data_IF_884987322261
#
_entry.id   IF_884987322261
#
_cell.length_a   1.000
_cell.length_b   1.000
_cell.length_c   1.000
_cell.angle_alpha   90.00
_cell.angle_beta   90.00
_cell.angle_gamma   90.00
#
_symmetry.space_group_name_H-M   'P 1'
#
loop_
_entity.id
_entity.type
_entity.pdbx_description
1 polymer ?
#
# COMPACT_ATOMS: atom_id res chain seq x y z
N UNK A 1 -31.42 10.98 29.49
CA UNK A 1 -30.98 10.47 28.43
C UNK A 1 -29.38 9.98 28.43
N UNK A 2 -29.15 8.60 27.88
CA UNK A 2 -28.33 7.85 28.08
C UNK A 2 -27.31 8.27 26.68
N UNK A 3 -26.30 8.86 26.82
CA UNK A 3 -25.20 8.87 25.61
C UNK A 3 -25.07 7.05 25.45
N UNK A 4 -24.62 7.04 23.93
CA UNK A 4 -24.42 5.76 24.01
C UNK A 4 -23.04 6.30 23.26
N UNK A 5 -21.92 5.71 23.28
CA UNK A 5 -20.37 5.98 22.25
C UNK A 5 -20.92 5.23 20.99
N UNK A 6 -20.62 5.71 19.37
CA UNK A 6 -20.95 5.33 18.75
C UNK A 6 -19.52 4.33 17.86
N UNK A 7 -19.51 2.96 17.34
CA UNK A 7 -18.72 2.28 17.10
C UNK A 7 -18.59 3.23 15.41
N UNK A 8 -17.12 3.54 15.30
CA UNK A 8 -16.87 4.16 14.37
C UNK A 8 -15.58 2.97 13.83
N UNK A 9 -15.76 2.61 12.84
CA UNK A 9 -14.97 1.63 12.04
C UNK A 9 -15.97 0.46 10.55
N UNK A 10 -15.89 0.85 9.59
CA UNK A 10 -16.29 -0.24 8.92
C UNK A 10 -15.79 -0.87 7.98
N UNK A 11 -14.96 -2.49 8.59
CA UNK A 11 -14.12 -3.09 8.32
C UNK A 11 -14.97 -4.27 7.77
N UNK A 12 -14.99 -4.30 6.50
CA UNK A 12 -14.96 -5.11 5.38
C UNK A 12 -14.09 -6.46 5.02
N UNK A 13 -13.95 -7.61 5.23
CA UNK A 13 -13.79 -8.62 5.39
C UNK A 13 -14.19 -9.79 4.32
N UNK A 14 -13.38 -10.29 3.73
CA UNK A 14 -13.38 -10.73 2.58
C UNK A 14 -12.66 -12.32 3.31
N UNK A 15 -13.76 -13.07 4.02
CA UNK A 15 -13.34 -14.39 4.35
C UNK A 15 -12.45 -15.08 3.32
N UNK A 16 -11.25 -16.03 3.06
CA UNK A 16 -10.62 -17.07 3.15
C UNK A 16 -9.41 -17.15 3.62
N UNK A 17 -9.02 -17.87 4.67
CA UNK A 17 -8.06 -17.80 5.78
C UNK A 17 -6.84 -18.75 4.47
N UNK A 18 -5.45 -18.37 4.64
CA UNK A 18 -4.46 -18.86 3.72
C UNK A 18 -3.37 -18.29 5.27
N UNK A 19 -2.23 -19.79 5.30
CA UNK A 19 -1.66 -19.93 6.34
C UNK A 19 -0.34 -19.03 5.90
N UNK A 20 0.03 -18.16 7.53
CA UNK A 20 1.46 -17.57 7.37
C UNK A 20 2.45 -18.82 7.01
N UNK A 21 3.21 -17.72 6.25
CA UNK A 21 4.71 -18.63 6.13
C UNK A 21 5.51 -16.95 6.08
N UNK A 22 6.37 -17.25 6.98
CA UNK A 22 7.43 -16.76 7.07
C UNK A 22 8.30 -16.53 6.35
N UNK A 23 8.65 -15.93 5.47
CA UNK A 23 9.82 -15.78 4.41
C UNK A 23 10.98 -14.91 4.86
N UNK A 24 11.91 -15.98 5.18
CA UNK A 24 13.63 -15.80 5.20
C UNK A 24 14.23 -15.04 3.85
N UNK A 25 14.69 -13.87 4.05
CA UNK A 25 15.53 -13.45 2.73
C UNK A 25 17.01 -14.61 2.48
N UNK A 26 17.15 -14.86 0.97
CA UNK A 26 18.21 -15.01 1.09
C UNK A 26 19.17 -13.86 -0.17
N UNK A 27 20.64 -13.89 0.80
CA UNK A 27 21.30 -12.89 0.22
C UNK A 27 21.46 -12.92 -1.25
N UNK A 28 21.83 -11.36 -1.86
CA UNK A 28 22.03 -11.10 -3.23
C UNK A 28 23.49 -12.01 -3.75
N UNK A 29 23.59 -12.50 -4.86
CA UNK A 29 24.95 -13.14 -6.22
C UNK A 29 24.52 -12.58 -7.58
N UNK A 30 24.95 -11.47 -7.69
CA UNK A 30 25.54 -10.69 -8.75
C UNK A 30 25.48 -11.27 -10.53
N UNK A 31 24.97 -10.35 -11.22
CA UNK A 31 24.72 -10.66 -12.39
C UNK A 31 25.82 -11.32 -13.59
N UNK A 32 25.47 -12.63 -13.98
CA UNK A 32 26.56 -12.84 -15.20
C UNK A 32 25.14 -12.68 -16.41
N UNK A 33 26.24 -12.25 -17.63
CA UNK A 33 25.96 -11.52 -18.80
C UNK A 33 25.07 -12.65 -19.77
N UNK A 34 24.12 -12.64 -20.60
CA UNK A 34 23.84 -13.13 -21.57
C UNK A 34 24.47 -13.11 -22.85
N UNK A 35 24.44 -14.08 -23.76
CA UNK A 35 25.06 -14.45 -25.03
C UNK A 35 23.76 -13.83 -26.04
N UNK A 36 24.60 -13.91 -27.63
CA UNK A 36 23.53 -12.93 -28.10
C UNK A 36 23.07 -14.08 -29.43
N UNK A 37 21.61 -13.78 -30.25
CA UNK A 37 20.83 -14.66 -30.84
C UNK A 37 19.99 -15.55 -30.68
N UNK A 38 18.62 -15.38 -31.61
CA UNK A 38 18.54 -14.86 -32.82
C UNK A 38 16.50 -14.72 -32.64
N UNK A 39 16.03 -14.06 -33.75
CA UNK A 39 15.06 -13.89 -34.63
C UNK A 39 13.37 -14.41 -33.86
N UNK A 40 12.85 -13.29 -34.25
CA UNK A 40 11.52 -13.27 -34.94
C UNK A 40 10.66 -12.84 -33.91
N UNK A 41 9.32 -12.21 -34.06
CA UNK A 41 7.91 -11.95 -33.48
C UNK A 41 7.52 -10.10 -34.02
N UNK A 42 6.29 -10.88 -34.55
CA UNK A 42 5.32 -9.84 -35.04
C UNK A 42 4.92 -8.72 -33.87
N UNK A 43 4.26 -7.57 -34.78
CA UNK A 43 3.92 -5.99 -33.72
C UNK A 43 2.64 -6.55 -33.11
N UNK A 44 2.53 -7.18 -32.24
CA UNK A 44 1.20 -7.07 -31.87
C UNK A 44 0.88 -6.99 -30.07
N UNK A 45 0.17 -5.94 -29.77
CA UNK A 45 -0.28 -6.09 -28.37
C UNK A 45 1.05 -5.49 -27.29
N UNK A 46 0.84 -4.10 -27.03
CA UNK A 46 1.38 -3.18 -26.22
C UNK A 46 0.73 -3.75 -24.85
N UNK A 47 1.77 -5.39 -24.35
CA UNK A 47 2.34 -5.81 -23.04
C UNK A 47 3.01 -4.91 -22.22
N UNK A 48 2.21 -4.11 -21.25
CA UNK A 48 2.71 -2.86 -20.30
C UNK A 48 3.20 -4.16 -19.36
N UNK A 49 4.30 -5.17 -19.41
CA UNK A 49 4.79 -5.58 -19.07
C UNK A 49 5.11 -5.67 -17.52
N UNK A 50 4.67 -6.55 -16.54
CA UNK A 50 5.11 -5.96 -14.88
C UNK A 50 6.51 -5.53 -15.06
N UNK A 51 6.93 -4.71 -14.16
CA UNK A 51 8.17 -4.07 -14.42
C UNK A 51 8.90 -4.74 -13.32
N UNK A 52 8.59 -5.74 -12.22
CA UNK A 52 9.58 -6.02 -11.51
C UNK A 52 9.67 -4.61 -10.25
N UNK A 53 10.88 -4.79 -9.97
CA UNK A 53 11.38 -4.05 -9.02
C UNK A 53 11.81 -2.55 -9.99
N UNK A 54 11.40 -1.12 -9.56
CA UNK A 54 11.33 0.04 -10.47
C UNK A 54 11.08 0.85 -9.45
N UNK A 55 12.48 2.06 -9.78
CA UNK A 55 12.11 3.67 -8.66
C UNK A 55 12.74 4.51 -9.89
N UNK A 56 11.96 5.33 -9.99
CA UNK A 56 11.78 6.94 -10.90
C UNK A 56 12.86 8.36 -9.59
N UNK A 57 13.24 7.91 -8.97
CA UNK A 57 14.47 8.53 -7.85
C UNK A 57 13.43 8.48 -6.64
N UNK A 58 12.67 7.64 -6.35
CA UNK A 58 11.81 7.71 -4.85
C UNK A 58 11.39 6.52 -4.24
N UNK A 59 10.54 5.91 -3.59
CA UNK A 59 10.48 4.98 -2.85
C UNK A 59 10.03 3.63 -4.05
N UNK A 60 11.18 2.39 -3.92
CA UNK A 60 10.80 1.64 -5.17
C UNK A 60 9.41 0.67 -5.01
N UNK A 61 9.00 0.71 -6.08
CA UNK A 61 7.78 0.14 -6.49
C UNK A 61 8.17 -1.56 -6.84
N UNK A 62 7.41 -2.42 -6.88
CA UNK A 62 7.24 -4.07 -7.13
C UNK A 62 5.97 -4.39 -7.83
N UNK A 63 6.04 -4.57 -9.01
CA UNK A 63 5.51 -5.26 -10.20
C UNK A 63 4.98 -6.07 -10.45
N UNK A 64 4.45 -7.18 -9.95
CA UNK A 64 4.15 -8.45 -10.15
C UNK A 64 3.01 -9.07 -10.12
N UNK A 65 3.06 -10.20 -10.98
CA UNK A 65 1.65 -10.94 -10.96
C UNK A 65 1.35 -11.21 -9.37
N UNK A 66 -0.27 -11.25 -9.16
CA UNK A 66 -0.47 -12.10 -7.96
C UNK A 66 0.05 -11.81 -6.62
N UNK A 67 0.91 -10.56 -6.92
CA UNK A 67 1.66 -10.16 -5.90
C UNK A 67 0.40 -9.20 -4.80
N UNK A 68 0.76 -10.12 -3.47
CA UNK A 68 -0.21 -9.17 -1.80
C UNK A 68 0.69 -7.79 -2.17
N UNK A 69 -0.21 -7.04 -1.56
CA UNK A 69 0.48 -5.61 -1.36
C UNK A 69 -0.28 -5.25 -0.18
N UNK A 70 0.03 -4.71 0.37
CA UNK A 70 -0.89 -3.82 1.86
C UNK A 70 -0.14 -2.51 1.10
N UNK A 71 -1.68 -1.15 1.32
CA UNK A 71 -1.36 0.26 0.61
C UNK A 71 -2.08 1.05 1.88
N UNK A 72 -1.50 2.05 2.06
CA UNK A 72 -1.86 3.09 3.06
C UNK A 72 -2.18 4.48 2.35
N UNK A 73 -3.78 4.32 2.21
CA UNK A 73 -4.09 6.12 1.82
C UNK A 73 -4.23 7.20 2.68
N UNK A 74 -3.44 8.06 2.75
CA UNK A 74 -3.93 9.03 3.54
C UNK A 74 -4.12 10.37 3.34
N UNK A 75 -4.76 11.38 4.37
CA UNK A 75 -5.42 13.02 4.04
C UNK A 75 -4.08 13.39 3.77
N UNK A 76 -4.13 14.39 3.24
CA UNK A 76 -2.75 15.23 2.73
C UNK A 76 -1.97 16.06 4.51
N UNK A 77 -3.00 16.37 5.07
CA UNK A 77 -2.92 17.13 6.29
C UNK A 77 -2.73 16.00 7.46
N UNK A 78 -3.18 14.68 7.19
CA UNK A 78 -2.86 14.04 8.32
C UNK A 78 -1.75 13.68 9.31
N UNK A 79 -0.76 14.24 8.29
CA UNK A 79 0.62 14.02 9.32
C UNK A 79 1.27 15.53 8.72
N UNK A 80 0.95 16.09 10.48
CA UNK A 80 1.51 17.98 10.60
C UNK A 80 3.26 17.56 10.00
N UNK A 81 3.42 18.34 9.00
CA UNK A 81 5.02 18.84 8.43
C UNK A 81 5.53 18.86 9.46
N UNK A 82 5.31 19.73 11.04
CA UNK A 82 6.34 19.92 11.93
C UNK A 82 6.82 18.93 12.44
N UNK A 83 6.26 17.56 12.28
CA UNK A 83 6.53 16.25 13.08
C UNK A 83 7.72 15.76 12.01
N UNK A 84 7.86 15.84 10.86
CA UNK A 84 8.44 15.28 9.79
C UNK A 84 10.10 15.31 10.06
N UNK A 85 10.66 16.67 10.65
CA UNK A 85 11.68 16.71 11.40
C UNK A 85 12.07 15.19 12.68
N UNK A 86 11.38 15.44 13.49
CA UNK A 86 10.99 14.19 14.59
C UNK A 86 11.56 13.29 13.89
N UNK A 87 10.72 12.36 12.85
CA UNK A 87 10.47 11.18 12.34
C UNK A 87 12.04 11.14 10.95
N UNK A 88 12.70 11.92 10.89
CA UNK A 88 13.80 11.73 10.01
C UNK A 88 14.78 11.70 11.16
N UNK A 89 14.76 12.64 12.80
CA UNK A 89 16.25 12.32 13.57
C UNK A 89 15.78 11.04 14.24
N UNK A 90 14.95 11.01 14.98
CA UNK A 90 14.56 9.91 15.94
C UNK A 90 15.31 8.43 15.62
N UNK A 91 14.55 8.15 14.20
CA UNK A 91 15.63 6.61 13.70
C UNK A 91 17.32 6.54 14.01
N UNK A 92 17.36 7.76 13.88
CA UNK A 92 19.00 7.79 13.54
C UNK A 92 19.77 6.92 14.71
N UNK A 93 18.92 6.97 16.38
CA UNK A 93 19.20 6.60 17.34
C UNK A 93 19.09 4.79 17.35
N UNK A 94 18.73 4.30 16.08
CA UNK A 94 18.15 2.90 16.14
C UNK A 94 19.15 2.24 15.21
N UNK A 95 18.98 1.36 15.30
CA UNK A 95 19.96 -0.08 14.73
C UNK A 95 19.47 0.17 13.37
N UNK A 96 20.57 0.10 12.23
CA UNK A 96 20.24 0.22 10.53
C UNK A 96 18.85 -0.48 9.84
N UNK A 97 18.85 -1.55 10.48
CA UNK A 97 18.23 -2.79 10.12
C UNK A 97 16.43 -2.56 10.65
N UNK A 98 16.66 -1.73 11.81
CA UNK A 98 14.88 -1.28 12.41
C UNK A 98 14.96 0.47 12.15
N UNK A 99 15.70 0.71 11.79
CA UNK A 99 15.23 2.26 11.19
C UNK A 99 13.79 2.33 10.68
N UNK A 100 13.98 1.82 9.62
CA UNK A 100 12.83 1.77 8.58
C UNK A 100 11.30 1.28 9.76
N UNK A 101 11.25 0.20 10.04
CA UNK A 101 10.38 -0.72 10.73
C UNK A 101 9.79 0.41 11.67
N UNK A 102 10.68 0.91 12.05
CA UNK A 102 10.84 1.79 13.13
C UNK A 102 9.98 3.08 12.56
N UNK A 103 10.03 3.75 11.93
CA UNK A 103 9.73 4.60 11.21
C UNK A 103 8.41 4.40 10.62
N UNK A 104 8.32 3.35 10.12
CA UNK A 104 6.59 2.64 9.37
C UNK A 104 5.76 2.91 10.49
N UNK A 105 6.11 2.14 11.71
CA UNK A 105 4.94 2.37 13.22
C UNK A 105 4.95 3.68 13.64
N UNK A 106 5.94 3.91 13.78
CA UNK A 106 5.72 5.74 14.31
C UNK A 106 4.91 6.31 13.28
N UNK A 107 4.60 6.16 11.82
CA UNK A 107 3.66 6.85 11.11
C UNK A 107 2.36 6.33 11.62
N UNK A 108 2.45 5.00 11.27
CA UNK A 108 1.09 4.11 11.53
C UNK A 108 0.69 4.77 12.99
N UNK A 109 0.81 4.79 14.15
CA UNK A 109 0.63 5.38 15.59
C UNK A 109 0.49 6.93 15.13
N UNK A 110 1.03 7.59 14.47
CA UNK A 110 0.53 8.96 14.06
C UNK A 110 -0.83 9.06 13.28
N UNK A 111 -0.96 8.15 12.52
CA UNK A 111 -2.04 8.16 11.73
C UNK A 111 -3.21 7.83 12.49
N UNK A 112 -2.65 6.57 13.33
CA UNK A 112 -4.15 6.40 14.32
C UNK A 112 -4.67 7.70 15.25
N UNK A 113 -3.97 8.23 15.54
CA UNK A 113 -3.93 9.46 16.63
C UNK A 113 -5.03 10.45 15.42
N UNK A 114 -5.46 10.45 14.53
CA UNK A 114 -6.70 11.14 13.96
C UNK A 114 -6.41 12.61 13.78
N UNK A 115 -5.25 13.16 13.20
CA UNK A 115 -4.56 14.22 12.89
C UNK A 115 -5.68 14.86 11.74
N UNK A 116 -5.51 16.28 11.77
CA UNK A 116 -5.95 16.78 10.57
C UNK A 116 -7.01 16.88 10.22
N UNK A 117 -8.00 17.15 9.30
CA UNK A 117 -9.19 17.33 9.29
C UNK A 117 -10.58 16.16 9.30
N UNK A 118 -9.54 14.62 9.46
CA UNK A 118 -10.19 14.08 9.39
C UNK A 118 -11.38 13.72 8.55
N UNK A 119 -11.29 13.90 7.34
CA UNK A 119 -12.78 13.74 6.59
C UNK A 119 -13.60 12.98 6.41
N UNK A 120 -12.78 11.57 6.07
CA UNK A 120 -12.98 10.10 6.51
C UNK A 120 -14.37 9.87 7.59
N UNK A 121 -14.23 10.51 8.45
CA UNK A 121 -14.77 10.46 9.60
C UNK A 121 -16.38 10.57 9.41
N UNK A 122 -16.48 11.66 8.25
CA UNK A 122 -18.06 12.07 8.13
C UNK A 122 -18.06 10.56 7.04
N UNK A 123 -19.27 9.36 7.64
CA UNK A 123 -19.74 8.51 6.81
C UNK A 123 -20.22 8.41 5.01
N UNK A 124 -20.81 9.52 4.95
CA UNK A 124 -20.47 10.21 3.34
C UNK A 124 -19.13 9.68 2.57
N UNK A 125 -18.15 10.48 2.65
CA UNK A 125 -17.21 10.46 2.29
C UNK A 125 -15.92 8.83 2.55
N UNK A 126 -16.30 8.40 3.60
CA UNK A 126 -15.72 6.87 3.79
C UNK A 126 -16.55 6.10 3.11
N UNK A 127 -18.30 6.52 2.82
CA UNK A 127 -18.93 5.49 1.71
C UNK A 127 -17.80 5.34 0.59
N UNK A 128 -18.16 7.01 -0.26
CA UNK A 128 -17.48 7.34 -1.22
C UNK A 128 -16.23 6.26 -1.60
N UNK A 129 -15.45 6.66 -0.75
CA UNK A 129 -14.15 5.67 -0.49
C UNK A 129 -14.05 4.12 -0.90
N UNK A 130 -15.24 3.90 0.06
CA UNK A 130 -15.54 2.23 0.14
C UNK A 130 -15.85 1.53 -1.32
N UNK A 131 -16.93 2.74 -1.43
CA UNK A 131 -17.46 1.78 -2.94
C UNK A 131 -16.75 2.41 -3.98
N UNK A 132 -15.97 3.21 -4.33
CA UNK A 132 -14.75 3.29 -5.41
C UNK A 132 -13.69 1.77 -4.95
N UNK A 133 -13.18 1.35 -3.76
CA UNK A 133 -12.51 0.36 -3.20
C UNK A 133 -13.24 -1.08 -4.00
N UNK A 134 -14.16 -0.69 -4.11
CA UNK A 134 -15.11 -2.02 -4.44
C UNK A 134 -15.42 -2.32 -5.99
N UNK A 135 -15.72 -1.11 -6.45
CA UNK A 135 -15.88 -0.58 -7.53
C UNK A 135 -14.82 -1.47 -8.64
N UNK A 136 -13.60 -1.30 -8.44
CA UNK A 136 -12.46 -1.75 -9.10
C UNK A 136 -11.97 -3.54 -9.13
N UNK A 137 -12.63 -3.86 -7.79
CA UNK A 137 -12.27 -5.64 -7.12
C UNK A 137 -12.73 -6.36 -8.24
N UNK A 138 -12.28 -7.08 -8.61
CA UNK A 138 -12.12 -8.60 -9.85
C UNK A 138 -12.10 -7.82 -11.07
N UNK A 139 -11.68 -6.31 -11.11
CA UNK A 139 -11.15 -5.54 -12.47
C UNK A 139 -9.64 -5.15 -12.96
N UNK A 140 -9.44 -4.34 -11.86
CA UNK A 140 -7.83 -4.08 -11.72
C UNK A 140 -6.79 -5.13 -10.60
N UNK A 141 -7.59 -4.72 -9.62
CA UNK A 141 -7.59 -5.93 -8.35
C UNK A 141 -8.50 -6.68 -7.64
N UNK A 142 -7.73 -7.85 -6.85
CA UNK A 142 -8.89 -8.48 -5.95
C UNK A 142 -8.17 -7.61 -4.34
N UNK A 143 -9.50 -7.65 -4.19
CA UNK A 143 -9.72 -6.70 -2.47
C UNK A 143 -9.41 -7.68 -1.66
N UNK A 144 -8.83 -7.78 -0.78
CA UNK A 144 -8.72 -9.04 0.24
C UNK A 144 -9.10 -8.25 1.65
N UNK A 145 -8.67 -7.35 1.96
CA UNK A 145 -9.53 -6.45 3.03
C UNK A 145 -9.27 -5.09 2.94
N UNK A 146 -9.66 -4.61 3.59
CA UNK A 146 -10.01 -3.09 4.16
C UNK A 146 -10.03 -2.08 4.92
N UNK A 147 -9.49 -1.03 5.02
CA UNK A 147 -10.41 -0.75 6.26
C UNK A 147 -10.30 1.19 6.30
N UNK A 148 -11.36 2.09 6.31
CA UNK A 148 -11.62 3.42 6.24
C UNK A 148 -11.05 4.06 7.77
N UNK A 149 -10.03 4.68 7.98
CA UNK A 149 -10.27 5.15 9.16
C UNK A 149 -10.07 6.57 8.86
N UNK A 150 -10.51 7.35 9.97
CA UNK A 150 -11.16 9.15 10.22
C UNK A 150 -10.01 9.60 9.32
N UNK A 151 -8.39 9.43 8.74
CA UNK A 151 -7.50 10.07 8.11
C UNK A 151 -6.80 9.25 7.39
N UNK A 152 -7.22 7.96 6.90
CA UNK A 152 -5.88 6.96 6.25
C UNK A 152 -7.28 5.75 6.15
N UNK A 153 -6.74 5.27 5.03
CA UNK A 153 -7.05 3.99 4.22
C UNK A 153 -5.84 3.24 4.45
N UNK A 154 -6.41 1.64 4.83
CA UNK A 154 -5.60 0.73 4.80
C UNK A 154 -6.17 -0.50 3.79
N UNK A 155 -5.39 -0.82 2.72
CA UNK A 155 -6.22 -1.61 1.71
C UNK A 155 -4.76 -2.51 1.59
N UNK A 156 -5.79 -4.15 1.43
CA UNK A 156 -5.01 -5.40 1.15
C UNK A 156 -5.73 -5.62 -0.15
N UNK A 157 -4.72 -6.34 -1.29
CA UNK A 157 -4.71 -6.04 -2.37
C UNK A 157 -3.93 -7.45 -3.05
N UNK A 158 -4.46 -8.34 -3.91
CA UNK A 158 -4.20 -9.09 -5.16
C UNK A 158 -4.05 -8.42 -6.24
N UNK A 159 -2.33 -8.39 -7.12
CA UNK A 159 -2.01 -7.49 -8.22
C UNK A 159 -2.68 -8.34 -9.52
N UNK A 160 -3.82 -7.80 -10.14
CA UNK A 160 -4.26 -8.72 -10.96
C UNK A 160 -4.08 -7.64 -12.47
N UNK A 161 -3.54 -6.39 -12.37
CA UNK A 161 -3.27 -5.90 -13.62
C UNK A 161 -1.78 -5.24 -12.98
N UNK A 162 -0.78 -4.11 -13.80
CA UNK A 162 -0.20 -3.68 -14.09
C UNK A 162 -0.19 -2.38 -12.83
N UNK A 163 1.28 -2.02 -11.91
CA UNK A 163 0.53 -0.92 -10.73
C UNK A 163 0.45 0.25 -11.63
N UNK A 164 0.87 0.43 -12.34
CA UNK A 164 0.43 1.97 -13.37
C UNK A 164 -1.27 1.76 -13.82
N UNK A 165 -2.24 0.73 -13.64
CA UNK A 165 -3.05 0.48 -14.49
C UNK A 165 -4.01 0.75 -12.80
N UNK A 166 -3.33 0.53 -12.21
CA UNK A 166 -4.21 0.30 -10.59
C UNK A 166 -4.46 1.61 -9.96
N UNK A 167 -3.64 2.21 -9.84
CA UNK A 167 -3.73 3.70 -8.95
C UNK A 167 -3.86 4.43 -10.60
N UNK A 168 -4.58 5.17 -11.07
CA UNK A 168 -5.24 5.92 -11.69
C UNK A 168 -5.84 6.88 -11.26
N UNK A 169 -5.50 7.96 -11.13
CA UNK A 169 -6.08 9.26 -10.64
C UNK A 169 -6.95 9.86 -11.48
#
# INVERSE_FOLDING_TARGET
MKHQPGRLGSCGSARKVLPSQSSVFPVMSSPGSPPPGSTGLQPGKENHAYKGWYSRGYLPHLDAPALLQSVTFRLADSLPQERLPQLEREPATKPVNEREKWRRQRIEAWLDLGMGCCALRHPRLAALVQNNLLYFDGSRYRLLAWCVMPNHVHVLIEQQAPLSKMVQS
#
